data_IF_936912527885
#
_entry.id   IF_936912527885
#
_cell.length_a   1.000
_cell.length_b   1.000
_cell.length_c   1.000
_cell.angle_alpha   90.00
_cell.angle_beta   90.00
_cell.angle_gamma   90.00
#
_symmetry.space_group_name_H-M   'P 1'
#
loop_
_entity.id
_entity.type
_entity.pdbx_description
1 polymer ?
#
# COMPACT_ATOMS: atom_id res chain seq x y z
N UNK A 1 4.44 -3.12 18.02
CA UNK A 1 4.57 -2.77 16.71
C UNK A 1 6.34 -3.20 15.66
N UNK A 2 6.39 -3.75 14.50
CA UNK A 2 7.87 -3.95 14.65
C UNK A 2 7.93 -3.27 13.21
N UNK A 3 8.65 -2.29 12.84
CA UNK A 3 8.60 -1.97 11.09
C UNK A 3 9.78 -2.39 10.63
N UNK A 4 9.60 -3.29 9.51
CA UNK A 4 10.18 -3.66 8.60
C UNK A 4 11.36 -2.72 7.49
N UNK A 5 11.00 -1.31 8.01
CA UNK A 5 11.74 -0.18 6.73
C UNK A 5 11.96 0.85 8.04
N UNK A 6 12.81 1.16 8.47
CA UNK A 6 13.73 2.72 9.53
C UNK A 6 12.51 3.90 8.91
N UNK A 7 12.21 4.19 7.87
CA UNK A 7 12.14 5.46 6.99
C UNK A 7 10.18 5.03 7.42
N UNK A 8 9.18 4.12 7.90
CA UNK A 8 8.07 3.98 8.38
C UNK A 8 7.84 4.31 9.92
N UNK A 9 9.11 4.91 10.45
CA UNK A 9 9.38 5.35 12.29
C UNK A 9 8.96 6.63 11.97
N UNK A 10 9.15 7.38 10.96
CA UNK A 10 8.60 8.79 10.78
C UNK A 10 6.54 8.74 10.61
N UNK A 11 6.22 7.56 10.31
CA UNK A 11 4.67 7.42 9.68
C UNK A 11 3.76 7.04 11.18
N UNK A 12 4.90 6.16 12.31
CA UNK A 12 4.27 5.71 13.09
C UNK A 12 2.81 5.60 14.03
N UNK A 13 2.36 7.29 14.14
CA UNK A 13 1.30 7.43 14.54
C UNK A 13 -0.06 7.20 13.46
N UNK A 14 0.76 7.58 12.53
CA UNK A 14 -0.93 7.12 11.04
C UNK A 14 -0.76 5.32 11.02
N UNK A 15 0.12 4.97 11.11
CA UNK A 15 0.07 3.52 11.16
C UNK A 15 -0.64 2.72 12.27
N UNK A 16 -0.32 3.06 13.55
CA UNK A 16 -0.70 2.68 14.74
C UNK A 16 -2.36 3.00 15.00
N UNK A 17 -2.98 3.98 14.02
CA UNK A 17 -4.25 4.83 14.14
C UNK A 17 -4.99 3.48 13.28
N UNK A 18 -4.30 3.62 12.17
CA UNK A 18 -4.94 2.79 10.87
C UNK A 18 -5.16 1.09 11.62
N UNK A 19 -4.28 1.01 12.36
CA UNK A 19 -3.93 -0.97 13.09
C UNK A 19 -4.83 -1.19 14.06
N UNK A 20 -5.79 0.10 14.31
CA UNK A 20 -6.80 0.17 15.37
C UNK A 20 -8.43 -0.15 14.49
N UNK A 21 -8.38 0.22 13.41
CA UNK A 21 -9.22 -0.28 12.30
C UNK A 21 -9.42 -1.60 12.02
N UNK A 22 -10.67 -2.28 11.27
CA UNK A 22 -10.96 -3.56 11.17
C UNK A 22 -9.88 -4.14 10.12
N UNK A 23 -9.89 -5.71 10.02
CA UNK A 23 -9.31 -6.19 9.11
C UNK A 23 -9.86 -5.68 7.74
N UNK A 24 -9.18 -5.48 6.93
CA UNK A 24 -9.08 -4.65 5.98
C UNK A 24 -8.50 -5.48 4.54
N UNK A 25 -7.63 -6.47 4.72
CA UNK A 25 -6.49 -7.07 3.65
C UNK A 25 -6.31 -8.10 3.81
N UNK A 26 -6.10 -9.49 2.74
CA UNK A 26 -5.51 -10.42 3.14
C UNK A 26 -5.70 -11.39 4.61
N UNK A 27 -6.80 -11.15 4.94
CA UNK A 27 -7.44 -12.21 5.38
C UNK A 27 -7.27 -11.56 7.77
N UNK A 28 -6.32 -10.83 7.36
CA UNK A 28 -5.68 -10.95 8.44
C UNK A 28 -4.55 -9.30 8.97
N UNK A 29 -5.06 -8.57 7.51
CA UNK A 29 -4.24 -7.37 7.77
C UNK A 29 -4.73 -6.22 7.65
N UNK A 30 -4.48 -4.86 7.99
CA UNK A 30 -5.20 -3.92 8.09
C UNK A 30 -3.68 -3.38 7.03
N UNK A 31 -4.39 -2.79 5.49
CA UNK A 31 -3.55 -2.13 4.76
C UNK A 31 -4.09 -0.74 5.44
N UNK A 32 -3.36 0.12 4.95
CA UNK A 32 -3.20 1.39 5.67
C UNK A 32 -2.37 2.36 4.60
N UNK A 33 -3.07 3.65 4.04
CA UNK A 33 -2.39 4.38 3.42
C UNK A 33 -2.48 6.15 4.19
N UNK A 34 -1.37 6.83 3.59
CA UNK A 34 -1.07 7.63 4.18
C UNK A 34 -0.37 9.09 2.87
N UNK A 35 -0.50 9.80 3.22
CA UNK A 35 0.11 11.33 2.08
C UNK A 35 1.68 11.15 2.54
N UNK A 36 2.31 11.18 1.51
CA UNK A 36 4.21 11.01 1.63
C UNK A 36 4.10 12.62 1.54
N UNK A 37 3.51 13.32 0.95
CA UNK A 37 4.09 14.83 0.27
C UNK A 37 3.48 15.19 -1.15
N UNK A 38 3.17 16.44 -1.30
CA UNK A 38 3.29 16.71 -2.77
C UNK A 38 2.41 15.49 -3.80
N UNK A 39 1.02 15.65 -3.22
CA UNK A 39 0.25 14.68 -3.90
C UNK A 39 0.60 12.82 -4.28
N UNK A 40 1.35 12.69 -3.65
CA UNK A 40 1.66 11.32 -3.43
C UNK A 40 1.56 10.38 -2.24
N UNK A 41 0.75 9.13 -2.22
CA UNK A 41 0.55 8.15 -1.16
C UNK A 41 1.56 6.95 -0.56
N UNK A 42 1.76 6.49 0.32
CA UNK A 42 2.51 5.60 0.47
C UNK A 42 1.63 3.89 1.25
N UNK A 43 1.57 3.07 1.73
CA UNK A 43 0.67 2.23 2.06
C UNK A 43 1.56 1.17 2.80
N UNK A 44 1.26 0.30 3.46
CA UNK A 44 1.82 -1.08 4.24
C UNK A 44 0.57 -1.67 4.65
N UNK A 45 0.90 -2.79 4.75
CA UNK A 45 0.06 -4.08 5.59
C UNK A 45 0.64 -4.59 7.04
N UNK A 46 -0.38 -3.96 7.89
CA UNK A 46 0.29 -4.25 9.36
C UNK A 46 -0.81 -5.86 9.61
N UNK A 47 -0.10 -6.42 9.90
CA UNK A 47 -0.38 -7.95 11.12
C UNK A 47 -1.31 -7.70 12.08
N UNK A 48 -2.57 -8.49 12.16
CA UNK A 48 -3.03 -7.67 13.52
C UNK A 48 -2.62 -8.32 14.52
N UNK A 49 -1.78 -9.77 14.46
CA UNK A 49 -1.90 -10.83 15.40
C UNK A 49 -0.45 -10.40 16.18
N UNK A 50 0.59 -10.46 14.96
CA UNK A 50 2.10 -9.64 15.34
C UNK A 50 2.77 -8.26 15.82
N UNK A 51 1.69 -7.15 15.29
CA UNK A 51 2.35 -6.03 14.81
C UNK A 51 2.68 -5.89 13.70
N UNK A 52 3.53 -6.31 12.85
CA UNK A 52 4.50 -6.54 11.75
C UNK A 52 3.92 -5.57 10.73
N UNK A 53 4.35 -4.50 10.36
CA UNK A 53 4.16 -3.93 9.58
C UNK A 53 5.24 -3.93 8.26
N UNK A 54 4.63 -4.45 6.50
CA UNK A 54 4.95 -5.04 5.63
C UNK A 54 4.54 -3.69 4.92
N UNK A 55 6.08 -2.96 4.31
CA UNK A 55 5.65 -1.24 3.69
C UNK A 55 5.24 -2.09 2.09
N UNK A 56 4.80 -1.49 1.52
CA UNK A 56 5.14 -0.63 -0.10
C UNK A 56 6.59 -0.36 -0.39
N UNK A 57 7.47 -0.69 -1.39
CA UNK A 57 8.91 -0.22 -1.59
C UNK A 57 8.90 0.95 -2.20
N UNK A 58 7.46 1.12 -3.11
CA UNK A 58 7.75 2.39 -3.52
C UNK A 58 6.68 3.68 -3.10
N UNK A 59 6.57 4.54 -3.50
CA UNK A 59 5.33 5.76 -3.11
C UNK A 59 4.54 5.50 -4.69
N UNK A 60 2.89 5.56 -4.63
CA UNK A 60 2.15 6.27 -5.75
C UNK A 60 1.76 7.62 -5.53
N UNK A 61 1.76 8.32 -6.81
CA UNK A 61 1.30 9.37 -7.57
C UNK A 61 0.62 8.80 -8.89
N UNK A 62 0.53 10.41 -8.84
CA UNK A 62 -0.24 11.28 -10.45
C UNK A 62 -0.70 9.48 -11.14
N UNK A 63 -2.15 9.14 -10.42
CA UNK A 63 -3.26 8.63 -10.56
C UNK A 63 -4.10 9.61 -11.36
N UNK A 64 -5.17 8.99 -12.21
CA UNK A 64 -6.05 9.25 -12.81
C UNK A 64 -7.18 10.40 -12.26
N UNK A 65 -7.62 11.44 -12.68
CA UNK A 65 -8.79 12.39 -12.12
C UNK A 65 -10.02 11.84 -11.64
N UNK A 66 -9.97 10.71 -12.39
CA UNK A 66 -11.23 9.72 -12.16
C UNK A 66 -11.21 8.50 -10.78
N UNK A 67 -9.96 8.53 -10.91
CA UNK A 67 -9.44 7.41 -9.37
C UNK A 67 -9.47 8.24 -8.40
N UNK A 68 -10.50 7.96 -7.53
CA UNK A 68 -10.56 8.58 -6.31
C UNK A 68 -9.67 8.04 -4.79
N UNK A 69 -9.09 6.61 -5.19
CA UNK A 69 -8.98 5.58 -4.26
C UNK A 69 -7.44 5.32 -5.09
N UNK A 70 -5.76 5.20 -5.28
CA UNK A 70 -5.21 4.38 -5.78
C UNK A 70 -4.49 3.45 -5.62
N UNK A 71 -5.92 2.81 -4.64
CA UNK A 71 -5.18 1.23 -3.94
C UNK A 71 -6.42 0.66 -3.72
N UNK A 72 -6.43 -0.11 -4.74
CA UNK A 72 -7.89 -1.08 -4.69
C UNK A 72 -7.50 -2.40 -3.49
N UNK A 73 -8.37 -1.99 -3.11
CA UNK A 73 -8.22 -4.06 -2.11
C UNK A 73 -9.22 -4.29 -1.74
N UNK A 74 -9.18 -5.76 -0.88
CA UNK A 74 -10.33 -6.37 0.05
C UNK A 74 -9.98 -7.08 1.02
N UNK A 75 -10.65 -7.46 2.37
CA UNK A 75 -11.17 -8.11 3.19
C UNK A 75 -10.51 -9.34 2.93
N UNK A 76 -10.66 -10.04 1.87
CA UNK A 76 -10.80 -11.67 1.78
C UNK A 76 -9.93 -11.72 0.09
N UNK A 77 -8.52 -10.64 0.38
CA UNK A 77 -7.98 -11.08 -0.61
C UNK A 77 -6.71 -10.50 -0.63
N UNK A 78 -5.54 -11.42 -1.30
CA UNK A 78 -4.06 -10.86 -0.47
C UNK A 78 -3.39 -10.18 -2.20
N UNK A 79 -4.61 -9.83 -3.06
CA UNK A 79 -4.12 -8.38 -4.14
C UNK A 79 -4.69 -7.09 -4.01
N UNK A 80 -3.31 -6.45 -3.99
CA UNK A 80 -3.54 -5.19 -4.20
C UNK A 80 -3.06 -4.91 -5.18
N UNK A 81 -3.89 -3.73 -6.11
CA UNK A 81 -4.67 -3.46 -7.28
C UNK A 81 -3.95 -1.66 -7.11
N UNK A 82 -2.48 -1.21 -7.84
CA UNK A 82 -2.54 0.41 -7.72
C UNK A 82 -2.35 1.00 -8.70
N UNK A 83 -3.38 2.01 -8.97
CA UNK A 83 -3.33 3.16 -10.42
C UNK A 83 -2.45 4.11 -10.00
N UNK A 84 -1.80 4.75 -10.94
CA UNK A 84 -0.70 5.62 -11.19
C UNK A 84 0.33 5.25 -11.48
N UNK A 85 1.38 6.32 -11.12
CA UNK A 85 3.13 6.43 -11.22
C UNK A 85 3.68 5.09 -10.16
N UNK A 86 4.56 4.84 -9.73
CA UNK A 86 5.66 4.21 -9.05
C UNK A 86 7.03 5.26 -8.53
N UNK A 87 7.18 5.49 -7.74
CA UNK A 87 8.02 6.76 -7.59
C UNK A 87 8.30 7.90 -8.15
N UNK A 88 7.22 8.27 -8.92
CA UNK A 88 6.97 9.70 -9.56
C UNK A 88 7.70 9.10 -10.88
N UNK A 89 7.57 8.06 -11.49
CA UNK A 89 8.20 7.53 -12.60
C UNK A 89 7.05 7.67 -13.67
N UNK A 90 7.66 8.49 -14.88
CA UNK A 90 6.79 8.76 -15.91
C UNK A 90 6.31 7.74 -16.45
N UNK A 91 5.73 6.28 -16.08
CA UNK A 91 5.37 4.93 -16.63
C UNK A 91 3.85 4.93 -15.78
N UNK A 92 2.97 5.13 -16.18
CA UNK A 92 1.19 5.68 -15.76
C UNK A 92 0.86 4.06 -15.90
N UNK A 93 0.46 3.63 -14.85
CA UNK A 93 -0.23 2.11 -15.36
C UNK A 93 -1.37 1.82 -14.51
N UNK A 94 -1.49 0.63 -14.30
CA UNK A 94 -2.39 -0.24 -13.19
C UNK A 94 -1.38 -1.49 -12.98
N UNK A 95 -0.91 -1.24 -11.55
CA UNK A 95 0.27 -2.65 -10.93
C UNK A 95 -0.68 -3.79 -9.84
N UNK A 96 -1.05 -5.07 -10.29
CA UNK A 96 -1.21 -5.99 -10.11
C UNK A 96 -0.01 -6.61 -8.60
N UNK A 97 -0.27 -6.64 -7.43
CA UNK A 97 0.63 -7.04 -6.78
C UNK A 97 0.22 -8.33 -5.29
N UNK A 98 0.64 -9.48 -5.48
CA UNK A 98 0.06 -10.41 -4.36
C UNK A 98 1.25 -10.12 -3.33
N UNK A 99 0.23 -10.14 -1.99
CA UNK A 99 1.06 -10.36 -0.84
C UNK A 99 1.32 -11.34 -0.51
N UNK A 100 2.09 -12.12 0.47
CA UNK A 100 2.19 -13.22 0.93
C UNK A 100 2.46 -13.07 2.36
N UNK A 101 2.44 -12.07 3.13
CA UNK A 101 2.59 -11.65 4.60
C UNK A 101 3.75 -11.43 4.63
N UNK A 102 4.86 -11.00 3.64
CA UNK A 102 6.23 -10.91 3.92
C UNK A 102 6.16 -9.55 2.82
N UNK A 103 6.24 -10.03 1.44
CA UNK A 103 6.46 -9.23 0.49
C UNK A 103 4.94 -8.96 -0.57
N UNK A 104 5.30 -7.39 -0.74
CA UNK A 104 4.59 -6.96 -2.26
C UNK A 104 5.20 -7.61 -3.70
N UNK A 105 4.78 -9.02 -4.58
CA UNK A 105 5.31 -9.48 -5.45
C UNK A 105 4.48 -8.97 -6.84
N UNK A 106 5.04 -8.00 -7.52
CA UNK A 106 4.09 -7.56 -8.72
C UNK A 106 3.87 -8.93 -9.23
N UNK A 107 2.82 -8.74 -10.25
CA UNK A 107 2.30 -10.53 -10.57
C UNK A 107 1.83 -9.97 -12.63
N UNK A 108 1.01 -8.97 -12.36
CA UNK A 108 1.09 -8.06 -13.76
C UNK A 108 0.63 -6.41 -13.79
N UNK A 109 1.21 -5.98 -15.35
CA UNK A 109 1.39 -4.50 -14.72
C UNK A 109 0.45 -4.24 -16.29
N UNK A 110 -0.52 -3.19 -16.12
CA UNK A 110 -0.89 -2.64 -17.74
C UNK A 110 -0.67 -1.04 -17.85
N UNK A 111 0.27 -1.26 -18.65
CA UNK A 111 0.57 0.66 -18.69
C UNK A 111 0.41 1.11 -19.86
N UNK A 112 -0.05 2.76 -19.31
CA UNK A 112 -0.44 3.14 -20.44
C UNK A 112 0.96 4.31 -21.31
N UNK A 113 0.23 3.53 -22.53
CA UNK A 113 1.73 4.32 -23.52
C UNK A 113 1.31 5.43 -24.27
#
# INVERSE_FOLDING_TARGET
>A
MTFADARMRQYRTAIRDAAKGPINFAGRYVLASWGCGAGCVMAAAIDTQSGRVTSLPFSVSDWPLDVTEPLSYRANSCLLIVHGSRNESPEHGTYYYAFDGKVFTLRASEINR
#
